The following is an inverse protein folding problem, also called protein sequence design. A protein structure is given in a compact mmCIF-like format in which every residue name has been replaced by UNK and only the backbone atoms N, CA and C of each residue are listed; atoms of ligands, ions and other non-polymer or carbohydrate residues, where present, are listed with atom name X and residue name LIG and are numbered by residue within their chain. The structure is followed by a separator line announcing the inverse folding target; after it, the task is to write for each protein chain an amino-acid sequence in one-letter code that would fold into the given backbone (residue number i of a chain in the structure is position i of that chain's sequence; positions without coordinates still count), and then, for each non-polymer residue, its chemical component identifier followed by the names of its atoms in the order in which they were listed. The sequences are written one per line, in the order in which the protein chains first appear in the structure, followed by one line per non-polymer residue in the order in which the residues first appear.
data_IF_353128019696
#
_entry.id   IF_353128019696
#
_cell.length_a   1.000
_cell.length_b   1.000
_cell.length_c   1.000
_cell.angle_alpha   90.00
_cell.angle_beta   90.00
_cell.angle_gamma   90.00
#
_symmetry.space_group_name_H-M   'P 1'
#
loop_
_entity.id
_entity.type
_entity.pdbx_description
1 polymer ?
#
# COMPACT_ATOMS: atom_id res chain seq x y z
N UNK A 1 17.76 -2.40 -1.51
CA UNK A 1 17.08 -2.60 -0.53
C UNK A 1 15.80 -3.74 -1.24
N UNK A 2 15.10 -3.89 -0.90
CA UNK A 2 13.68 -4.63 -1.35
C UNK A 2 12.45 -3.95 -1.70
N UNK A 3 12.54 -4.04 -2.98
CA UNK A 3 11.45 -3.22 -3.82
C UNK A 3 10.71 -4.17 -4.21
N UNK A 4 9.47 -3.51 -5.43
CA UNK A 4 8.42 -4.30 -5.87
C UNK A 4 8.95 -4.63 -6.88
N UNK A 5 9.52 -4.56 -7.70
CA UNK A 5 10.23 -4.97 -8.69
C UNK A 5 10.76 -6.18 -8.32
N UNK A 6 11.98 -6.19 -7.12
CA UNK A 6 12.72 -7.42 -6.68
C UNK A 6 11.79 -8.47 -6.36
N UNK A 7 10.40 -8.19 -5.49
CA UNK A 7 9.44 -8.88 -5.61
C UNK A 7 9.07 -9.51 -6.19
N UNK A 8 8.72 -8.90 -7.15
CA UNK A 8 7.96 -9.13 -8.44
C UNK A 8 9.22 -10.57 -8.98
N UNK A 9 10.74 -10.33 -9.00
CA UNK A 9 11.71 -11.53 -9.61
C UNK A 9 11.57 -12.54 -8.75
N UNK A 10 10.99 -12.46 -7.17
CA UNK A 10 11.41 -13.45 -6.31
C UNK A 10 9.91 -13.93 -6.21
N UNK A 11 8.85 -13.27 -6.91
CA UNK A 11 8.15 -14.75 -7.40
C UNK A 11 7.74 -15.56 -8.22
N UNK A 12 8.55 -14.68 -9.32
CA UNK A 12 8.57 -15.68 -10.97
C UNK A 12 9.54 -16.56 -10.23
N UNK A 13 10.63 -16.65 -9.85
CA UNK A 13 11.85 -17.68 -9.30
C UNK A 13 10.98 -18.85 -8.71
N UNK A 14 10.27 -17.97 -7.60
CA UNK A 14 9.68 -19.00 -7.15
C UNK A 14 8.43 -20.14 -7.87
N UNK A 15 7.43 -19.21 -8.75
CA UNK A 15 7.16 -20.07 -10.17
C UNK A 15 7.52 -20.84 -11.00
N UNK A 16 8.55 -20.67 -11.39
CA UNK A 16 10.03 -21.02 -11.83
C UNK A 16 10.49 -22.97 -11.85
N UNK A 17 10.48 -22.36 -10.27
CA UNK A 17 10.89 -23.64 -9.38
C UNK A 17 9.89 -24.79 -9.17
N UNK A 18 8.37 -24.44 -9.67
CA UNK A 18 6.93 -25.56 -10.02
C UNK A 18 6.06 -24.81 -8.46
N UNK A 19 6.57 -23.91 -8.35
CA UNK A 19 5.55 -23.68 -6.71
C UNK A 19 4.35 -23.24 -7.11
N UNK A 20 3.44 -23.49 -7.39
CA UNK A 20 1.47 -23.47 -7.91
C UNK A 20 0.90 -22.82 -6.87
N UNK A 21 0.77 -23.87 -5.52
CA UNK A 21 0.16 -23.33 -4.24
C UNK A 21 0.82 -23.20 -2.74
N UNK A 22 0.63 -22.29 -2.32
CA UNK A 22 0.63 -21.92 -1.07
C UNK A 22 -0.24 -22.15 -0.15
N UNK A 23 -0.49 -23.06 0.62
CA UNK A 23 -1.71 -23.63 0.94
C UNK A 23 -1.39 -23.47 3.06
N UNK A 24 0.03 -23.03 3.28
CA UNK A 24 -0.44 -22.32 4.76
C UNK A 24 -0.19 -20.82 4.67
N UNK A 25 0.20 -19.90 5.42
CA UNK A 25 0.33 -18.79 5.85
C UNK A 25 1.37 -18.42 5.70
N UNK A 26 1.53 -17.26 4.50
CA UNK A 26 3.03 -16.37 4.67
C UNK A 26 3.69 -15.69 5.90
N UNK A 27 4.41 -16.67 6.25
CA UNK A 27 4.99 -16.11 7.48
C UNK A 27 6.18 -14.98 7.13
N UNK A 28 5.57 -13.80 7.94
CA UNK A 28 6.46 -12.60 7.72
C UNK A 28 7.93 -12.42 8.79
N UNK A 29 8.44 -12.46 8.77
CA UNK A 29 9.83 -12.00 10.11
C UNK A 29 10.40 -10.86 9.91
N UNK A 30 9.92 -9.98 10.93
CA UNK A 30 10.74 -8.37 10.88
C UNK A 30 11.04 -8.56 11.94
N UNK A 31 11.81 -9.93 12.85
CA UNK A 31 12.31 -9.47 14.35
C UNK A 31 13.36 -9.19 14.56
N UNK A 32 14.38 -8.63 13.44
CA UNK A 32 15.59 -8.47 13.41
C UNK A 32 16.16 -7.27 13.90
N UNK A 33 14.57 -6.15 13.88
CA UNK A 33 14.67 -5.23 14.55
C UNK A 33 14.23 -5.02 15.68
N UNK A 34 14.57 -4.48 16.56
CA UNK A 34 13.74 -4.75 18.07
C UNK A 34 13.90 -3.26 18.55
N UNK A 35 12.31 -2.51 18.20
CA UNK A 35 12.31 -1.24 17.98
C UNK A 35 11.01 -1.42 18.71
N UNK A 36 11.00 0.35 19.93
CA UNK A 36 9.83 0.60 20.58
C UNK A 36 8.78 0.46 20.08
N UNK A 37 7.47 0.77 20.07
CA UNK A 37 6.78 0.89 19.27
C UNK A 37 6.37 2.68 19.35
N UNK A 38 6.56 3.92 18.54
CA UNK A 38 6.70 5.00 18.49
C UNK A 38 5.30 5.69 17.41
N UNK A 39 5.11 6.70 17.88
CA UNK A 39 3.51 7.62 17.14
C UNK A 39 4.73 8.07 15.98
N UNK A 40 4.40 7.78 14.77
CA UNK A 40 4.93 8.54 13.51
C UNK A 40 4.57 9.61 13.63
N UNK A 41 3.63 10.11 13.77
CA UNK A 41 2.85 11.85 14.31
C UNK A 41 3.16 12.55 15.48
N UNK A 42 4.26 11.51 16.25
CA UNK A 42 4.26 12.51 17.42
C UNK A 42 5.32 14.11 16.82
N UNK A 43 5.62 14.60 16.20
CA UNK A 43 6.74 15.56 15.74
C UNK A 43 5.75 16.49 14.89
N UNK A 44 5.43 16.15 13.58
CA UNK A 44 4.13 17.33 12.91
C UNK A 44 2.77 16.81 13.16
N UNK A 45 2.33 15.69 13.88
CA UNK A 45 0.43 15.02 13.29
C UNK A 45 0.17 14.92 12.02
N UNK A 46 1.70 14.07 11.31
CA UNK A 46 0.95 13.63 10.15
C UNK A 46 1.70 12.28 9.85
N UNK A 47 1.14 11.14 10.71
CA UNK A 47 1.80 10.33 10.70
C UNK A 47 1.83 9.00 9.32
N UNK A 48 1.08 9.78 8.02
CA UNK A 48 0.98 8.87 7.14
C UNK A 48 2.39 9.27 5.96
N UNK A 49 2.81 10.61 6.47
CA UNK A 49 3.96 10.93 5.24
C UNK A 49 4.93 9.97 5.40
N UNK A 50 5.68 9.48 4.29
CA UNK A 50 6.84 8.95 4.40
C UNK A 50 7.99 8.98 4.95
N UNK A 51 7.96 10.55 5.53
CA UNK A 51 9.30 10.55 5.44
C UNK A 51 9.07 10.59 7.77
N UNK A 52 8.13 9.96 8.08
CA UNK A 52 7.55 9.93 9.41
C UNK A 52 7.82 8.05 9.47
N UNK A 53 8.04 7.32 8.73
CA UNK A 53 8.21 6.20 8.37
C UNK A 53 8.80 5.46 9.88
N UNK A 54 8.50 4.34 10.76
CA UNK A 54 9.26 3.86 11.73
C UNK A 54 10.32 3.19 11.22
N UNK A 55 11.60 2.90 11.96
CA UNK A 55 12.18 2.10 10.89
C UNK A 55 11.76 0.36 11.25
N UNK A 56 11.87 -0.19 10.07
CA UNK A 56 11.78 -2.04 10.49
C UNK A 56 12.36 -2.47 9.39
N UNK A 57 13.10 -3.47 9.48
CA UNK A 57 13.76 -4.86 9.24
C UNK A 57 13.42 -5.70 7.68
N UNK A 58 12.15 -5.16 7.66
CA UNK A 58 11.35 -5.55 6.32
C UNK A 58 11.82 -4.43 5.02
N UNK A 59 11.66 -3.31 5.50
CA UNK A 59 11.48 -2.04 4.52
C UNK A 59 11.17 -2.01 3.51
N UNK A 60 10.00 -2.66 3.10
CA UNK A 60 9.62 -2.94 1.97
C UNK A 60 9.19 -1.92 1.24
N UNK A 61 9.78 -1.34 -0.05
CA UNK A 61 9.42 -0.33 -0.97
C UNK A 61 9.17 1.03 0.13
N UNK A 62 10.13 1.22 0.89
CA UNK A 62 10.12 2.09 2.17
C UNK A 62 9.08 2.46 2.58
N UNK A 63 8.42 1.46 3.12
CA UNK A 63 6.97 1.68 3.61
C UNK A 63 5.93 2.32 2.78
N UNK A 64 6.48 2.71 1.64
CA UNK A 64 5.61 3.92 0.55
C UNK A 64 4.34 2.73 -0.03
N UNK A 65 3.27 3.40 0.53
CA UNK A 65 1.79 2.91 -0.46
C UNK A 65 1.98 3.99 -1.74
N UNK A 66 2.31 4.43 -3.02
CA UNK A 66 1.90 5.59 -3.94
C UNK A 66 0.62 4.93 -3.91
N UNK A 67 -0.40 6.16 -3.95
CA UNK A 67 -1.91 6.44 -4.29
C UNK A 67 -1.67 7.27 -6.04
N UNK A 68 -2.04 6.52 -7.13
CA UNK A 68 -1.83 7.20 -8.45
C UNK A 68 -3.36 7.50 -8.20
N UNK A 69 -3.75 8.77 -9.08
CA UNK A 69 -4.74 9.60 -9.20
C UNK A 69 -4.66 10.21 -10.67
N UNK A 70 -5.91 9.85 -11.35
CA UNK A 70 -6.50 10.45 -12.44
C UNK A 70 -7.64 10.60 -12.92
N UNK A 71 -7.89 11.74 -13.45
CA UNK A 71 -9.26 11.70 -14.19
C UNK A 71 -9.92 10.10 -15.09
N UNK A 72 -10.50 9.35 -15.09
CA UNK A 72 -11.29 8.17 -15.98
C UNK A 72 -11.55 8.77 -17.07
N UNK A 73 -11.06 7.85 -18.07
CA UNK A 73 -11.16 8.15 -19.74
C UNK A 73 -12.61 8.29 -20.00
N UNK A 74 -13.51 8.09 -19.74
CA UNK A 74 -15.19 8.55 -19.36
C UNK A 74 -15.29 9.48 -18.96
N UNK A 75 -14.43 10.41 -18.49
CA UNK A 75 -14.97 11.34 -18.34
C UNK A 75 -15.73 11.76 -17.04
N UNK A 76 -16.25 10.95 -16.18
CA UNK A 76 -17.62 10.71 -15.17
C UNK A 76 -16.60 10.59 -13.96
N UNK A 77 -15.64 10.33 -13.71
CA UNK A 77 -15.39 10.01 -12.38
C UNK A 77 -13.91 10.18 -12.44
N UNK A 78 -12.86 10.17 -10.92
CA UNK A 78 -11.39 10.13 -10.74
C UNK A 78 -11.38 8.66 -10.19
N UNK A 79 -9.82 8.09 -11.17
CA UNK A 79 -9.39 6.29 -10.42
C UNK A 79 -8.28 6.97 -9.51
N UNK A 80 -8.38 6.04 -8.44
CA UNK A 80 -7.43 6.05 -7.50
C UNK A 80 -7.08 4.71 -7.49
N UNK A 81 -5.58 4.39 -7.95
CA UNK A 81 -5.07 2.69 -7.48
C UNK A 81 -3.79 3.09 -6.83
N UNK A 82 -3.70 1.78 -6.11
CA UNK A 82 -2.25 1.34 -5.64
C UNK A 82 -0.80 0.82 -5.92
N UNK A 83 0.15 1.35 -5.79
CA UNK A 83 1.68 0.98 -5.71
C UNK A 83 2.00 0.62 -5.12
N UNK A 84 2.92 -0.47 -4.84
CA UNK A 84 2.33 -1.78 -5.42
C UNK A 84 0.86 -2.37 -5.08
N UNK A 85 0.27 -2.74 -5.96
CA UNK A 85 -1.15 -2.92 -5.82
C UNK A 85 -0.91 -3.84 -4.97
N UNK A 86 -2.16 -3.94 -3.92
CA UNK A 86 -2.43 -4.55 -2.60
C UNK A 86 -4.06 -4.67 -2.29
N UNK A 87 -4.65 -5.74 -1.87
CA UNK A 87 -5.54 -5.66 -0.83
C UNK A 87 -5.54 -5.05 0.34
N UNK A 88 -4.96 -5.33 0.88
CA UNK A 88 -5.09 -4.45 2.61
C UNK A 88 -4.88 -2.75 2.23
N UNK A 89 -5.36 -2.22 1.47
CA UNK A 89 -5.65 -0.92 1.62
C UNK A 89 -6.65 -0.52 0.60
N UNK A 90 -7.70 -0.43 1.12
CA UNK A 90 -9.24 -0.20 0.51
C UNK A 90 -9.73 1.36 0.12
N UNK A 91 -9.63 1.59 -1.22
CA UNK A 91 -10.25 3.06 -1.03
C UNK A 91 -11.56 3.22 -1.40
N UNK A 92 -11.71 3.98 -0.53
CA UNK A 92 -13.21 4.93 -0.53
C UNK A 92 -13.36 6.19 -1.25
N UNK A 93 -13.22 5.92 -2.46
CA UNK A 93 -13.09 7.39 -3.76
C UNK A 93 -14.90 7.78 -3.55
N UNK A 94 -13.99 8.76 -3.18
CA UNK A 94 -15.95 9.99 -2.88
C UNK A 94 -15.42 11.31 -3.32
N UNK A 95 -14.33 11.58 -3.93
CA UNK A 95 -14.37 12.38 -5.06
C UNK A 95 -15.53 12.98 -6.32
N UNK A 96 -15.57 14.39 -6.35
CA UNK A 96 -16.06 14.65 -7.41
C UNK A 96 -15.51 14.96 -8.50
N UNK A 97 -15.64 14.72 -9.72
CA UNK A 97 -14.63 15.42 -10.60
C UNK A 97 -15.28 17.08 -11.27
N UNK A 98 -14.58 17.60 -11.47
CA UNK A 98 -15.00 19.22 -11.77
C UNK A 98 -14.26 19.63 -13.19
N UNK A 99 -14.59 20.88 -13.64
CA UNK A 99 -14.22 21.64 -14.51
C UNK A 99 -13.66 23.16 -14.01
N UNK A 100 -12.13 22.61 -13.23
CA UNK A 100 -11.59 23.66 -13.08
C UNK A 100 -9.81 23.92 -13.08
N UNK A 101 -9.32 25.16 -12.73
CA UNK A 101 -7.50 24.79 -13.23
C UNK A 101 -6.99 23.92 -12.55
N UNK A 102 -6.07 23.04 -12.79
CA UNK A 102 -5.52 21.94 -12.12
C UNK A 102 -4.56 22.57 -11.01
N UNK A 103 -5.21 22.93 -9.90
CA UNK A 103 -4.28 23.90 -8.94
C UNK A 103 -4.65 23.25 -7.64
N UNK A 104 -4.22 23.74 -6.20
CA UNK A 104 -4.34 23.81 -4.88
C UNK A 104 -5.72 22.48 -4.69
N UNK A 105 -6.03 22.61 -4.06
CA UNK A 105 -7.33 22.08 -3.87
C UNK A 105 -8.08 21.23 -4.95
N UNK A 106 -8.21 21.48 -5.98
CA UNK A 106 -8.41 20.85 -7.41
C UNK A 106 -7.49 19.81 -7.88
N UNK A 107 -5.95 19.43 -7.41
CA UNK A 107 -4.91 18.64 -7.66
C UNK A 107 -5.08 17.76 -6.74
N UNK A 108 -5.31 18.34 -5.61
CA UNK A 108 -4.81 17.15 -4.21
C UNK A 108 -5.82 17.75 -3.56
N UNK A 109 -6.72 16.23 -3.21
CA UNK A 109 -8.04 15.59 -2.74
C UNK A 109 -7.32 15.12 -0.66
N UNK A 110 -8.43 15.61 -0.51
CA UNK A 110 -8.24 15.08 0.94
C UNK A 110 -8.17 13.70 0.82
N UNK A 111 -7.26 13.23 2.04
CA UNK A 111 -7.04 11.67 2.21
C UNK A 111 -7.30 11.87 3.92
N UNK A 112 -8.28 10.69 4.00
CA UNK A 112 -8.45 10.24 5.52
C UNK A 112 -8.74 8.71 5.59
N UNK A 113 -7.41 8.34 6.64
CA UNK A 113 -6.82 6.90 6.93
C UNK A 113 -7.91 6.50 7.99
N UNK A 114 -8.22 5.26 7.82
CA UNK A 114 -8.89 4.36 9.16
C UNK A 114 -8.39 3.13 9.20
N UNK A 115 -7.95 2.91 10.49
CA UNK A 115 -7.20 1.44 10.53
C UNK A 115 -8.22 0.44 10.64
N UNK A 116 -8.42 -0.83 10.13
CA UNK A 116 -9.08 -1.69 10.14
C UNK A 116 -8.64 -3.05 10.94
N UNK A 117 -10.32 -3.97 11.08
CA UNK A 117 -9.28 -4.81 11.85
C UNK A 117 -8.24 -6.11 10.80
N UNK A 118 -8.42 -5.71 9.87
CA UNK A 118 -7.55 -6.23 8.70
C UNK A 118 -7.37 -5.44 7.85
N UNK A 119 -5.87 -4.43 7.40
CA UNK A 119 -5.32 -3.50 6.88
C UNK A 119 -6.01 -2.26 7.46
N UNK A 120 -6.06 -1.42 6.02
CA UNK A 120 -6.64 0.00 6.05
C UNK A 120 -7.46 0.65 4.95
N UNK A 121 -8.39 1.52 5.36
CA UNK A 121 -9.13 2.42 4.46
C UNK A 121 -9.15 3.94 4.50
N UNK A 122 -8.66 4.13 3.17
CA UNK A 122 -8.37 5.39 2.63
C UNK A 122 -9.48 6.13 1.85
N UNK A 123 -10.37 7.13 2.60
CA UNK A 123 -11.39 7.76 2.13
C UNK A 123 -10.23 9.30 1.38
N UNK A 124 -10.84 8.89 0.17
CA UNK A 124 -10.45 10.16 -0.99
C UNK A 124 -11.82 11.27 -1.25
N UNK A 125 -11.73 12.32 -0.83
CA UNK A 125 -12.91 13.32 -1.18
C UNK A 125 -12.14 14.63 -1.60
N UNK A 126 -13.32 15.56 -1.93
CA UNK A 126 -13.18 17.01 -2.27
C UNK A 126 -13.92 16.78 -4.01
N UNK A 127 -13.21 18.11 -4.51
CA UNK A 127 -13.18 18.09 -6.15
C UNK A 127 -12.07 17.90 -6.54
N UNK A 128 -12.18 17.37 -7.43
CA UNK A 128 -11.03 16.81 -8.14
C UNK A 128 -11.04 17.25 -9.77
N UNK A 129 -10.09 18.12 -10.88
CA UNK A 129 -10.21 18.57 -11.76
C UNK A 129 -10.02 17.45 -13.08
N UNK A 130 -10.66 17.28 -13.90
CA UNK A 130 -10.53 16.29 -15.26
C UNK A 130 -9.39 17.58 -15.88
N UNK A 131 -8.87 18.60 -15.76
CA UNK A 131 -8.01 18.94 -16.62
C UNK A 131 -6.46 18.33 -15.48
N UNK A 132 -6.66 18.30 -14.73
CA UNK A 132 -5.35 17.34 -14.49
C UNK A 132 -5.05 16.19 -15.00
N UNK A 133 -3.48 15.95 -15.18
CA UNK A 133 -3.08 14.31 -15.68
C UNK A 133 -2.90 14.15 -14.62
N UNK A 134 -2.64 12.51 -14.62
CA UNK A 134 -2.04 11.62 -14.28
C UNK A 134 -1.06 12.29 -12.93
N UNK A 135 -1.38 11.86 -11.72
CA UNK A 135 0.03 12.39 -10.89
C UNK A 135 -0.24 11.49 -9.62
N UNK A 136 0.50 10.91 -8.61
CA UNK A 136 0.86 10.49 -7.40
C UNK A 136 0.71 10.99 -6.04
N UNK A 137 0.48 10.32 -5.33
CA UNK A 137 1.06 10.82 -3.82
C UNK A 137 1.14 9.18 -3.17
N UNK A 138 2.79 9.56 -2.42
CA UNK A 138 3.06 8.52 -1.60
C UNK A 138 2.47 8.77 0.32
N UNK A 139 2.12 7.32 0.38
CA UNK A 139 1.68 7.82 1.67
C UNK A 139 2.09 6.23 2.95
N UNK A 140 2.01 6.44 4.19
CA UNK A 140 2.38 5.47 4.66
C UNK A 140 0.66 4.85 5.17
N UNK A 141 0.22 3.43 4.90
CA UNK A 141 -1.13 2.89 4.54
C UNK A 141 -1.18 1.94 4.97
N UNK A 142 -0.40 1.07 5.49
CA UNK A 142 -0.52 -0.11 6.06
C UNK A 142 1.13 -0.31 7.09
N UNK A 143 0.53 -1.44 7.83
CA UNK A 143 2.53 -1.77 8.42
C UNK A 143 3.41 -2.81 7.37
N UNK A 144 4.34 -2.53 7.62
CA UNK A 144 5.56 -2.79 6.91
C UNK A 144 5.12 -4.36 6.11
N UNK A 145 4.27 -5.11 7.06
CA UNK A 145 4.34 -6.82 7.02
C UNK A 145 3.10 -6.28 6.27
N UNK A 146 1.85 -6.01 6.48
CA UNK A 146 0.52 -5.75 5.83
C UNK A 146 0.73 -5.23 4.32
N UNK A 147 1.65 -4.57 4.26
CA UNK A 147 2.30 -3.83 2.77
C UNK A 147 3.00 -5.23 2.03
N UNK A 148 3.87 -6.03 2.49
CA UNK A 148 4.46 -6.60 1.74
C UNK A 148 3.64 -7.61 1.70
N UNK A 149 2.50 -8.69 2.32
CA UNK A 149 1.98 -9.22 1.97
C UNK A 149 0.92 -9.16 0.98
N UNK A 150 0.56 -7.95 0.83
CA UNK A 150 -0.65 -7.77 -0.22
C UNK A 150 0.14 -7.65 -1.29
N UNK A 151 1.84 -6.95 -1.18
CA UNK A 151 2.17 -6.91 -2.47
C UNK A 151 2.12 -8.46 -2.67
N UNK A 152 2.47 -9.43 -2.00
CA UNK A 152 3.53 -10.85 -2.07
C UNK A 152 2.00 -11.63 -2.98
N UNK A 153 1.25 -11.02 -2.11
CA UNK A 153 -0.28 -11.67 -2.58
C UNK A 153 -0.66 -11.40 -3.80
N UNK A 154 -0.69 -10.16 -4.38
CA UNK A 154 -1.09 -9.71 -6.03
C UNK A 154 -0.27 -10.43 -6.93
N UNK A 155 1.00 -10.39 -6.52
CA UNK A 155 2.16 -10.58 -7.70
C UNK A 155 1.98 -12.18 -7.61
N UNK A 156 1.84 -12.46 -6.91
CA UNK A 156 1.53 -14.59 -6.69
C UNK A 156 -0.05 -15.02 -7.66
N UNK A 157 -0.62 -14.45 -6.88
CA UNK A 157 -2.01 -14.53 -7.93
C UNK A 157 -1.63 -13.61 -9.07
N UNK A 158 -1.51 -12.69 -9.71
CA UNK A 158 -1.39 -12.34 -11.25
C UNK A 158 0.03 -13.68 -11.93
N UNK A 159 0.50 -14.48 -11.47
CA UNK A 159 1.62 -15.17 -11.83
C UNK A 159 1.00 -16.65 -11.81
N UNK A 160 -0.60 -16.50 -11.67
CA UNK A 160 -1.38 -17.84 -11.80
C UNK A 160 -1.08 -18.68 -10.56
N UNK A 161 -0.68 -18.27 -9.41
CA UNK A 161 -0.50 -18.87 -8.43
C UNK A 161 -1.53 -18.72 -7.04
N UNK A 162 -1.87 -20.07 -6.52
CA UNK A 162 -3.01 -20.19 -5.98
C UNK A 162 -2.18 -20.32 -3.93
N UNK A 163 -2.98 -18.86 -3.93
CA UNK A 163 -2.85 -18.20 -2.41
C UNK A 163 -4.36 -18.86 -1.38
N UNK A 164 -3.94 -19.96 -0.42
CA UNK A 164 -4.96 -20.28 0.53
C UNK A 164 -5.09 -19.97 1.89
N UNK A 165 -3.77 -19.43 2.34
CA UNK A 165 -3.57 -18.66 3.60
C UNK A 165 -3.94 -17.18 3.37
N UNK A 166 -3.43 -16.68 4.82
CA UNK A 166 -3.38 -15.58 5.30
C UNK A 166 -2.03 -15.41 5.59
N UNK A 167 -1.74 -13.94 6.26
CA UNK A 167 -0.69 -13.60 6.94
C UNK A 167 -0.20 -14.43 8.15
N UNK A 168 1.01 -14.54 8.64
CA UNK A 168 1.30 -15.15 9.49
C UNK A 168 2.60 -14.18 9.92
N UNK A 169 2.48 -14.10 11.58
CA UNK A 169 3.82 -13.22 12.03
C UNK A 169 4.85 -14.32 12.66
N UNK A 170 5.88 -14.11 12.47
CA UNK A 170 7.07 -14.52 13.70
C UNK A 170 6.84 -13.58 15.06
N UNK A 171 6.52 -14.39 16.18
CA UNK A 171 6.70 -13.65 17.26
C UNK A 171 7.81 -14.71 17.68
N UNK A 172 9.27 -13.98 17.59
CA UNK A 172 10.32 -13.80 18.51
C UNK A 172 9.91 -14.31 20.33
N UNK A 173 9.88 -15.58 20.69
CA UNK A 173 9.71 -15.58 22.14
C UNK A 173 10.59 -14.95 22.82
N UNK A 174 10.14 -13.82 23.95
CA UNK A 174 10.53 -13.24 24.68
C UNK A 174 11.09 -14.30 25.67
N UNK A 175 12.27 -14.61 25.83
CA UNK A 175 12.93 -15.14 27.09
C UNK A 175 12.99 -13.85 28.17
#
# INVERSE_FOLDING_TARGET
YLLDETLLTIVRELRDRGLRNITGNLIIDNSYFQIEEKDPGEFDKKPHRVYNAIPSALMFNFQATRFSIQSHTNGRHVDVVTYPKTADVRIDNRMKLVNKPCRGKYRWPKMVFHKKHQGYSVRFSGNYSKNCGPHAISRIASSPEELFFGAFSSHWKNAGGVLAGGQGFYRSRSH
#
